data_IF_847668737773
#
_entry.id   IF_847668737773
#
_cell.length_a   1.000
_cell.length_b   1.000
_cell.length_c   1.000
_cell.angle_alpha   90.00
_cell.angle_beta   90.00
_cell.angle_gamma   90.00
#
_symmetry.space_group_name_H-M   'P 1'
#
loop_
_entity.id
_entity.type
_entity.pdbx_description
1 polymer ?
#
# COMPACT_ATOMS: atom_id res chain seq x y z
N UNK A 1 -7.54 -29.55 -7.73
CA UNK A 1 -6.50 -28.97 -6.94
C UNK A 1 -6.01 -27.63 -5.81
N UNK A 2 -5.51 -27.64 -4.67
CA UNK A 2 -5.65 -26.60 -3.92
C UNK A 2 -4.16 -25.67 -4.29
N UNK A 3 -4.33 -24.27 -4.67
CA UNK A 3 -3.48 -23.73 -4.44
C UNK A 3 -1.86 -23.49 -4.01
N UNK A 4 -0.94 -23.93 -4.38
CA UNK A 4 -0.10 -23.93 -3.41
C UNK A 4 0.45 -22.66 -2.14
N UNK A 5 1.30 -22.57 -1.50
CA UNK A 5 1.69 -21.63 -0.21
C UNK A 5 2.17 -20.63 -1.39
N UNK A 6 1.58 -19.06 -1.31
CA UNK A 6 2.17 -17.87 -1.97
C UNK A 6 3.69 -17.50 -1.46
N UNK A 7 3.59 -18.26 -0.17
CA UNK A 7 5.02 -17.54 0.32
C UNK A 7 5.86 -18.48 0.07
N UNK A 8 5.97 -20.12 0.39
CA UNK A 8 7.10 -20.79 0.53
C UNK A 8 7.16 -21.71 -0.69
N UNK A 9 5.65 -21.82 -1.48
CA UNK A 9 5.02 -23.09 -2.75
C UNK A 9 4.79 -24.00 -2.09
N UNK A 10 4.61 -24.27 -1.09
CA UNK A 10 4.63 -25.68 -0.01
C UNK A 10 2.90 -26.24 -0.26
N UNK A 11 2.75 -27.33 -0.38
CA UNK A 11 1.12 -28.24 -0.30
C UNK A 11 0.43 -27.73 1.09
N UNK A 12 -0.45 -26.76 0.92
CA UNK A 12 -1.50 -26.75 1.57
C UNK A 12 -2.72 -27.74 2.34
N UNK A 13 -2.64 -27.84 3.22
CA UNK A 13 -3.63 -29.23 4.06
C UNK A 13 -4.78 -28.46 5.15
N UNK A 14 -5.70 -28.84 4.94
CA UNK A 14 -7.31 -28.89 6.16
C UNK A 14 -6.77 -29.15 7.00
N UNK A 15 -6.46 -29.00 8.35
CA UNK A 15 -6.98 -29.06 9.73
C UNK A 15 -7.15 -28.18 10.41
N UNK A 16 -8.67 -28.75 11.23
CA UNK A 16 -9.57 -28.17 12.12
C UNK A 16 -10.22 -27.27 11.43
N UNK A 17 -10.63 -27.33 10.02
CA UNK A 17 -11.30 -26.26 9.25
C UNK A 17 -9.89 -24.97 8.65
N UNK A 18 -9.46 -25.18 8.83
CA UNK A 18 -8.30 -23.88 8.56
C UNK A 18 -7.21 -24.50 7.44
N UNK A 19 -6.73 -23.76 6.58
CA UNK A 19 -5.95 -24.13 5.32
C UNK A 19 -4.60 -24.00 5.75
N UNK A 20 -3.72 -24.58 6.86
CA UNK A 20 -2.45 -24.51 6.74
C UNK A 20 -1.47 -24.90 5.57
N UNK A 21 -0.19 -24.17 5.50
CA UNK A 21 0.67 -24.99 4.72
C UNK A 21 1.60 -26.02 5.94
N UNK A 22 1.81 -26.98 4.94
CA UNK A 22 2.91 -27.65 5.84
C UNK A 22 4.07 -27.55 6.08
N UNK A 23 4.75 -26.75 4.69
CA UNK A 23 6.11 -26.86 5.03
C UNK A 23 6.56 -25.49 5.84
N UNK A 24 5.75 -24.60 6.06
CA UNK A 24 6.00 -22.78 6.83
C UNK A 24 5.03 -22.88 7.70
N UNK A 25 3.91 -23.80 8.13
CA UNK A 25 3.00 -23.41 9.38
C UNK A 25 2.21 -22.35 8.99
N UNK A 26 2.29 -21.24 7.98
CA UNK A 26 1.13 -20.46 7.95
C UNK A 26 -0.49 -20.55 7.22
N UNK A 27 -1.16 -19.98 8.46
CA UNK A 27 -2.91 -20.39 8.10
C UNK A 27 -3.00 -18.89 7.11
N UNK A 28 -3.64 -19.50 6.48
CA UNK A 28 -4.80 -18.03 5.52
C UNK A 28 -5.30 -16.79 6.87
N UNK A 29 -5.10 -15.62 6.32
CA UNK A 29 -5.56 -14.83 7.25
C UNK A 29 -7.22 -14.53 7.26
N UNK A 30 -7.09 -14.67 8.41
CA UNK A 30 -9.00 -15.00 8.08
C UNK A 30 -9.98 -13.31 8.72
N UNK A 31 -9.41 -12.93 7.84
CA UNK A 31 -9.92 -11.78 7.46
C UNK A 31 -10.52 -11.55 5.48
N UNK A 32 -11.26 -12.50 5.74
CA UNK A 32 -12.75 -12.34 4.52
C UNK A 32 -12.42 -11.31 3.93
N UNK A 33 -12.92 -10.93 2.44
CA UNK A 33 -13.37 -11.74 1.40
C UNK A 33 -13.22 -10.94 0.50
N UNK A 34 -13.91 -11.56 -0.56
CA UNK A 34 -14.65 -10.58 -1.76
C UNK A 34 -13.72 -9.76 -2.79
N UNK A 35 -13.01 -10.65 -3.23
CA UNK A 35 -12.99 -10.37 -5.48
C UNK A 35 -11.85 -9.17 -5.89
N UNK A 36 -11.67 -9.43 -7.06
CA UNK A 36 -10.70 -8.41 -7.85
C UNK A 36 -11.49 -7.69 -8.69
N UNK A 37 -11.62 -6.39 -8.15
CA UNK A 37 -11.73 -5.24 -9.30
C UNK A 37 -10.23 -5.08 -10.35
N UNK A 38 -10.06 -5.04 -11.52
CA UNK A 38 -8.76 -4.66 -12.48
C UNK A 38 -8.75 -3.35 -11.81
N UNK A 39 -7.82 -3.55 -11.71
CA UNK A 39 -7.09 -2.66 -11.70
C UNK A 39 -6.69 -1.59 -13.00
N UNK A 40 -8.17 -1.18 -13.23
CA UNK A 40 -7.63 0.49 -14.08
C UNK A 40 -6.77 1.34 -13.87
N UNK A 41 -5.52 0.79 -14.28
CA UNK A 41 -4.71 2.06 -14.48
C UNK A 41 -5.07 3.10 -14.98
N UNK A 42 -5.79 4.17 -13.87
CA UNK A 42 -6.38 5.15 -14.16
C UNK A 42 -4.79 5.60 -15.09
N UNK A 43 -5.20 6.82 -16.03
CA UNK A 43 -3.96 7.56 -16.53
C UNK A 43 -3.60 8.49 -15.31
N UNK A 44 -3.17 8.61 -14.55
CA UNK A 44 -2.67 9.63 -13.55
C UNK A 44 -1.80 10.53 -14.42
N UNK A 45 -2.78 12.09 -14.29
CA UNK A 45 -1.99 13.09 -15.07
C UNK A 45 -0.20 13.07 -14.88
N UNK A 46 0.07 13.37 -15.67
CA UNK A 46 1.38 13.44 -15.55
C UNK A 46 1.82 14.58 -14.36
N UNK A 47 1.25 15.45 -14.00
CA UNK A 47 1.70 16.26 -13.15
C UNK A 47 0.59 15.81 -11.49
N UNK A 48 -0.46 14.73 -11.49
CA UNK A 48 -0.31 13.73 -10.17
C UNK A 48 0.87 12.95 -9.97
N UNK A 49 1.62 12.21 -10.95
CA UNK A 49 2.48 11.34 -11.20
C UNK A 49 3.93 12.23 -10.58
N UNK A 50 3.63 13.67 -10.81
CA UNK A 50 4.73 14.69 -10.42
C UNK A 50 4.94 14.87 -8.92
N UNK A 51 3.96 15.06 -8.40
CA UNK A 51 3.33 15.35 -6.99
C UNK A 51 3.25 14.72 -6.09
N UNK A 52 2.90 13.15 -6.34
CA UNK A 52 3.49 12.17 -6.17
C UNK A 52 4.89 11.87 -5.60
N UNK A 53 5.73 11.92 -6.78
CA UNK A 53 7.25 11.37 -6.88
C UNK A 53 7.84 12.47 -5.43
N UNK A 54 7.06 13.73 -5.64
CA UNK A 54 7.53 15.17 -4.45
C UNK A 54 7.36 14.56 -3.55
N UNK A 55 6.06 14.01 -3.09
CA UNK A 55 5.19 13.64 -1.75
C UNK A 55 6.20 12.21 -1.08
N UNK A 56 6.43 11.37 -2.12
CA UNK A 56 7.34 10.22 -1.59
C UNK A 56 8.90 11.14 -1.03
N UNK A 57 9.36 12.22 -1.84
CA UNK A 57 10.96 12.54 -1.77
C UNK A 57 10.70 13.81 -0.18
N UNK A 58 9.39 14.23 0.00
CA UNK A 58 9.27 14.89 1.55
C UNK A 58 9.27 13.79 2.33
N UNK A 59 8.45 13.03 2.26
CA UNK A 59 8.58 11.78 3.13
C UNK A 59 9.91 11.53 4.06
N UNK A 60 10.64 11.10 3.28
CA UNK A 60 12.06 10.62 3.06
C UNK A 60 13.04 11.87 3.79
N UNK A 61 12.83 12.54 3.69
CA UNK A 61 13.11 13.81 4.34
C UNK A 61 12.63 14.28 5.40
N UNK A 62 11.26 14.07 5.80
CA UNK A 62 11.03 14.35 7.42
C UNK A 62 11.66 12.87 7.92
N UNK A 63 11.59 11.12 7.72
CA UNK A 63 12.06 10.20 8.23
C UNK A 63 13.99 11.17 9.15
N UNK A 64 14.14 11.93 8.40
CA UNK A 64 15.72 12.07 8.36
C UNK A 64 15.62 13.12 9.27
N UNK A 65 14.60 14.23 9.47
CA UNK A 65 15.11 15.57 9.88
C UNK A 65 15.26 15.41 11.12
N UNK A 66 15.34 15.66 12.33
CA UNK A 66 15.34 16.23 13.84
C UNK A 66 15.14 17.49 14.27
N UNK A 67 15.20 18.60 13.47
CA UNK A 67 14.72 19.58 13.85
C UNK A 67 13.13 19.78 13.49
N UNK A 68 12.08 20.09 15.01
CA UNK A 68 11.15 20.07 14.94
C UNK A 68 10.33 21.16 14.58
N UNK A 69 10.96 22.27 14.13
CA UNK A 69 10.10 23.17 13.37
C UNK A 69 10.07 22.81 11.78
N UNK A 70 11.72 22.47 11.60
CA UNK A 70 11.45 22.08 10.41
C UNK A 70 10.58 20.71 9.97
N UNK A 71 10.32 19.55 10.62
CA UNK A 71 9.53 18.93 10.94
C UNK A 71 8.10 18.95 10.73
N UNK A 72 7.63 20.05 11.54
CA UNK A 72 6.21 20.87 11.32
C UNK A 72 6.03 21.75 9.92
N UNK A 73 7.16 21.94 9.10
CA UNK A 73 6.76 22.78 7.99
C UNK A 73 6.36 21.55 7.13
N UNK A 74 7.59 20.64 6.85
CA UNK A 74 7.68 19.72 5.94
C UNK A 74 6.08 18.83 6.05
N UNK A 75 5.49 18.43 7.41
CA UNK A 75 4.50 18.44 7.65
C UNK A 75 3.24 18.86 7.06
N UNK A 76 3.67 20.20 7.10
CA UNK A 76 1.92 21.10 6.52
C UNK A 76 2.56 20.75 4.81
N UNK A 77 3.32 20.62 4.51
CA UNK A 77 3.50 20.97 2.56
C UNK A 77 3.23 19.65 2.38
N UNK A 78 3.12 18.51 2.96
CA UNK A 78 2.52 17.14 2.94
C UNK A 78 1.19 16.87 3.17
N UNK A 79 0.50 17.65 3.60
CA UNK A 79 -0.56 17.72 3.98
C UNK A 79 -1.71 18.60 2.62
N UNK A 80 -0.41 19.69 2.16
CA UNK A 80 -1.50 20.50 1.15
C UNK A 80 -1.00 19.85 0.08
N UNK A 81 0.10 18.95 0.00
CA UNK A 81 0.04 17.89 -1.70
C UNK A 81 -0.65 16.87 -1.80
N UNK A 82 -1.20 16.58 -0.39
CA UNK A 82 -2.08 15.41 -0.14
C UNK A 82 -3.71 15.76 -0.91
N UNK A 83 -3.65 17.00 -0.17
CA UNK A 83 -5.17 17.76 -0.73
C UNK A 83 -5.35 18.24 -2.04
N UNK A 84 -3.82 18.40 -2.46
CA UNK A 84 -4.27 19.06 -3.73
C UNK A 84 -4.00 17.56 -5.06
N UNK A 85 -3.28 16.74 -4.86
CA UNK A 85 -3.81 15.11 -5.41
C UNK A 85 -4.88 14.65 -5.03
N UNK A 86 -5.57 14.84 -4.08
CA UNK A 86 -7.18 14.09 -3.71
C UNK A 86 -7.69 15.32 -4.79
N UNK A 87 -7.97 16.42 -4.78
CA UNK A 87 -8.25 17.20 -5.58
C UNK A 87 -8.67 17.40 -7.02
N UNK A 88 -7.45 16.97 -7.46
CA UNK A 88 -6.80 16.57 -8.94
C UNK A 88 -7.13 15.29 -9.30
N UNK A 89 -7.81 14.04 -8.18
CA UNK A 89 -7.59 13.08 -8.54
C UNK A 89 -9.62 12.79 -8.61
N UNK A 90 -10.28 13.90 -7.41
CA UNK A 90 -12.06 14.15 -7.64
C UNK A 90 -12.36 14.76 -9.00
N UNK A 91 -11.16 15.57 -9.53
CA UNK A 91 -11.67 16.32 -11.06
C UNK A 91 -11.61 15.33 -12.39
N UNK A 92 -11.33 14.20 -11.87
CA UNK A 92 -11.06 13.36 -12.75
C UNK A 92 -12.19 12.28 -12.97
#
# INVERSE_FOLDING_TARGET
LSEPCPYCKGVRVMMNGNALCVMCGKEPDKTQKIEPKEKKEEKSSPAIEILEKKLQALSKELEQEKDHEKQQKILKLINSLIESISKLKNQQ
#
